data_IF_366865126042
#
_entry.id   IF_366865126042
#
_cell.length_a   1.000
_cell.length_b   1.000
_cell.length_c   1.000
_cell.angle_alpha   90.00
_cell.angle_beta   90.00
_cell.angle_gamma   90.00
#
_symmetry.space_group_name_H-M   'P 1'
#
loop_
_entity.id
_entity.type
_entity.pdbx_description
1 polymer ?
#
# COMPACT_ATOMS: atom_id res chain seq x y z
N UNK A 1 -17.47 1.23 -6.48
CA UNK A 1 -18.70 0.50 -5.22
C UNK A 1 -19.45 1.65 -5.24
N UNK A 2 -19.33 2.61 -4.86
CA UNK A 2 -20.26 4.08 -4.62
C UNK A 2 -21.40 3.95 -5.81
N UNK A 3 -20.58 4.43 -6.82
CA UNK A 3 -20.97 4.97 -8.29
C UNK A 3 -22.15 3.62 -9.01
N UNK A 4 -21.45 2.22 -8.10
CA UNK A 4 -21.80 1.31 -8.77
C UNK A 4 -23.21 0.89 -8.53
N UNK A 5 -23.50 0.79 -7.19
CA UNK A 5 -24.25 0.29 -6.11
C UNK A 5 -25.66 1.83 -5.77
N UNK A 6 -24.75 2.51 -5.88
CA UNK A 6 -25.92 4.00 -5.22
C UNK A 6 -25.67 3.63 -4.07
N UNK A 7 -24.51 3.15 -3.21
CA UNK A 7 -24.35 3.24 -1.37
C UNK A 7 -23.57 3.96 -1.15
N UNK A 8 -22.94 4.31 0.07
CA UNK A 8 -22.31 4.84 0.57
C UNK A 8 -20.85 4.30 1.29
N UNK A 9 -19.70 3.87 0.86
CA UNK A 9 -18.95 3.18 1.29
C UNK A 9 -17.89 3.57 2.29
N UNK A 10 -17.68 3.29 3.12
CA UNK A 10 -16.77 3.57 4.52
C UNK A 10 -15.87 2.67 4.56
N UNK A 11 -14.46 3.35 4.80
CA UNK A 11 -13.28 2.36 5.42
C UNK A 11 -13.20 2.43 7.06
N UNK A 12 -13.02 1.08 7.54
CA UNK A 12 -12.66 0.26 8.32
C UNK A 12 -11.55 -0.34 8.53
N UNK A 13 -10.41 0.50 9.78
CA UNK A 13 -9.43 -0.19 9.81
C UNK A 13 -9.01 -1.02 11.41
N UNK A 14 -8.60 -2.02 10.82
CA UNK A 14 -8.37 -3.50 12.48
C UNK A 14 -7.25 -4.45 11.67
N UNK A 15 -6.76 -4.82 12.81
CA UNK A 15 -6.04 -6.54 12.81
C UNK A 15 -6.24 -7.55 13.40
N UNK A 16 -5.92 -8.53 13.33
CA UNK A 16 -6.47 -9.93 14.58
C UNK A 16 -5.74 -9.37 15.88
N UNK A 17 -4.53 -9.13 15.77
CA UNK A 17 -3.66 -9.16 16.73
C UNK A 17 -4.41 -7.62 18.02
N UNK A 18 -4.74 -7.21 17.77
CA UNK A 18 -5.63 -5.71 18.08
C UNK A 18 -7.18 -5.95 18.50
N UNK A 19 -7.70 -6.82 18.51
CA UNK A 19 -8.97 -7.67 18.44
C UNK A 19 -9.61 -7.51 17.35
N UNK A 20 -9.36 -7.79 16.41
CA UNK A 20 -10.14 -7.88 15.11
C UNK A 20 -10.67 -6.37 14.35
N UNK A 21 -11.72 -6.10 13.84
CA UNK A 21 -11.89 -5.09 12.94
C UNK A 21 -12.15 -3.92 14.02
N UNK A 22 -12.37 -2.64 13.71
CA UNK A 22 -12.80 -1.49 14.71
C UNK A 22 -11.80 -0.95 15.54
N UNK A 23 -10.29 -0.98 15.22
CA UNK A 23 -9.90 0.12 15.78
C UNK A 23 -10.39 1.52 15.34
N UNK A 24 -10.24 1.42 14.08
CA UNK A 24 -10.71 2.73 13.48
C UNK A 24 -11.86 2.65 12.80
N UNK A 25 -12.60 3.48 12.61
CA UNK A 25 -13.28 3.96 11.74
C UNK A 25 -13.43 5.67 10.52
N UNK A 26 -14.14 5.47 10.00
CA UNK A 26 -14.67 6.13 8.80
C UNK A 26 -15.81 6.56 9.03
N UNK A 27 -16.26 8.36 9.00
CA UNK A 27 -17.08 8.38 9.17
C UNK A 27 -17.86 9.54 8.09
N UNK A 28 -19.33 10.13 8.03
CA UNK A 28 -19.93 10.83 6.52
C UNK A 28 -19.00 11.72 5.84
N UNK A 29 -18.12 12.29 6.04
CA UNK A 29 -17.44 13.35 6.40
C UNK A 29 -15.83 12.79 5.35
N UNK A 30 -15.79 11.06 5.42
CA UNK A 30 -15.04 10.24 4.56
C UNK A 30 -13.14 11.35 4.37
N UNK A 31 -12.90 11.58 5.54
CA UNK A 31 -11.58 12.41 5.51
C UNK A 31 -11.20 11.91 6.62
N UNK A 32 -10.92 10.81 6.58
CA UNK A 32 -10.05 9.32 7.35
C UNK A 32 -10.71 9.48 8.70
N UNK A 33 -9.63 7.68 9.15
CA UNK A 33 -10.57 7.05 10.31
C UNK A 33 -10.42 7.45 11.50
N UNK A 34 -11.41 7.80 12.50
CA UNK A 34 -11.23 8.06 13.94
C UNK A 34 -10.84 6.77 14.50
N UNK A 35 -9.65 6.95 14.92
CA UNK A 35 -9.47 5.74 16.27
C UNK A 35 -10.58 5.45 17.82
N UNK A 36 -10.41 4.32 17.79
CA UNK A 36 -11.46 4.37 19.36
C UNK A 36 -10.52 4.34 20.11
N UNK A 37 -10.31 6.01 20.69
CA UNK A 37 -9.01 6.49 21.73
C UNK A 37 -9.62 6.01 23.44
N UNK A 38 -10.49 5.47 23.35
CA UNK A 38 -10.53 4.56 24.75
C UNK A 38 -10.93 3.24 24.83
N UNK A 39 -10.48 2.96 23.62
CA UNK A 39 -9.74 1.06 23.85
C UNK A 39 -7.64 1.34 23.19
N UNK A 40 -7.65 2.46 22.40
CA UNK A 40 -6.07 2.05 21.88
C UNK A 40 -5.63 3.79 22.19
N UNK A 41 -4.23 3.90 22.62
CA UNK A 41 -3.58 5.01 22.04
C UNK A 41 -2.65 4.44 20.56
N UNK A 42 -2.83 5.39 19.93
CA UNK A 42 -1.69 5.48 18.54
C UNK A 42 -0.61 6.42 18.73
N UNK A 43 0.69 5.96 17.90
CA UNK A 43 1.53 6.39 17.84
C UNK A 43 1.82 6.39 16.40
N UNK A 44 3.01 7.65 15.78
CA UNK A 44 3.82 7.65 14.37
C UNK A 44 4.88 7.59 14.99
N UNK A 45 5.71 6.33 14.68
CA UNK A 45 7.08 6.27 14.49
C UNK A 45 7.87 6.38 13.30
N UNK A 46 9.58 6.98 13.81
CA UNK A 46 10.27 6.72 12.76
C UNK A 46 10.21 4.72 12.65
N UNK A 47 10.15 4.04 11.35
CA UNK A 47 10.40 2.87 11.07
C UNK A 47 11.78 2.07 11.52
N UNK A 48 12.90 3.26 11.35
CA UNK A 48 14.18 2.71 11.57
C UNK A 48 14.62 2.93 12.80
N UNK A 49 14.66 4.20 13.32
CA UNK A 49 15.14 4.59 14.74
C UNK A 49 14.39 4.19 15.96
N UNK A 50 12.58 3.95 15.60
CA UNK A 50 11.33 3.66 16.69
C UNK A 50 11.25 5.21 17.25
N UNK A 51 11.41 5.97 16.76
CA UNK A 51 11.23 6.87 18.04
C UNK A 51 9.96 8.12 17.53
N UNK A 52 9.24 8.31 18.29
CA UNK A 52 7.84 9.06 17.77
C UNK A 52 7.64 10.26 17.07
N UNK A 53 7.37 10.12 16.17
CA UNK A 53 7.08 11.53 14.86
C UNK A 53 6.21 12.47 15.61
N UNK A 54 6.37 13.94 15.27
CA UNK A 54 5.56 14.52 15.40
C UNK A 54 4.07 14.47 14.96
N UNK A 55 3.11 15.26 15.29
CA UNK A 55 1.57 14.86 14.66
C UNK A 55 1.99 15.46 13.10
N UNK A 56 1.36 14.70 12.55
CA UNK A 56 0.88 14.90 10.85
C UNK A 56 2.57 14.95 9.98
N UNK A 57 2.88 13.87 10.39
CA UNK A 57 3.91 12.87 9.85
C UNK A 57 3.75 12.09 9.54
N UNK A 58 4.33 11.42 8.44
CA UNK A 58 4.12 9.94 7.75
C UNK A 58 5.48 9.18 8.79
N UNK A 59 5.00 7.89 8.94
CA UNK A 59 5.38 6.93 9.54
C UNK A 59 4.97 6.11 9.75
N UNK A 60 5.43 4.93 10.66
CA UNK A 60 4.93 3.90 11.05
C UNK A 60 3.55 3.78 12.24
N UNK A 61 2.82 3.23 11.94
CA UNK A 61 1.12 3.35 12.69
C UNK A 61 1.66 2.30 14.14
N UNK A 62 1.60 2.69 15.47
CA UNK A 62 1.89 2.04 16.55
C UNK A 62 0.76 2.19 17.57
N UNK A 63 0.38 0.93 17.90
CA UNK A 63 -0.71 0.76 19.03
C UNK A 63 -0.69 0.02 20.11
N UNK A 64 -1.02 0.84 21.78
CA UNK A 64 -1.14 0.18 22.50
C UNK A 64 -2.48 0.25 22.90
N UNK A 65 -3.07 -1.05 23.35
CA UNK A 65 -4.27 -1.02 24.01
C UNK A 65 -4.56 -1.59 25.33
N UNK A 66 -5.26 -0.08 26.24
CA UNK A 66 -5.38 0.00 26.93
C UNK A 66 -6.37 -0.48 27.59
N UNK A 67 -7.42 -1.38 27.33
CA UNK A 67 -8.59 -2.28 27.81
C UNK A 67 -8.77 -3.66 27.67
N UNK A 68 -7.21 -4.11 27.19
CA UNK A 68 -7.10 -5.88 26.76
C UNK A 68 -6.79 -6.35 27.80
N UNK A 69 -6.66 -6.98 28.46
CA UNK A 69 -6.57 -8.04 29.76
C UNK A 69 -5.68 -9.11 29.34
N UNK A 70 -6.44 -9.85 28.42
CA UNK A 70 -5.65 -11.05 27.90
C UNK A 70 -4.91 -10.99 26.34
N UNK A 71 -3.66 -11.01 27.24
CA UNK A 71 -2.55 -10.55 25.60
C UNK A 71 -2.48 -8.86 24.91
N UNK A 72 -2.33 -8.23 26.46
CA UNK A 72 -1.93 -6.73 26.62
C UNK A 72 -1.04 -6.59 25.44
N UNK A 73 -1.71 -5.56 24.20
CA UNK A 73 -0.51 -5.06 23.26
C UNK A 73 0.32 -3.99 23.82
N UNK A 74 1.55 -3.68 23.86
CA UNK A 74 2.16 -2.44 24.58
C UNK A 74 3.39 -1.88 23.58
N UNK A 75 2.90 -1.03 22.76
CA UNK A 75 3.52 -0.37 21.39
C UNK A 75 3.56 -1.52 20.36
N UNK A 76 2.78 -1.96 20.27
CA UNK A 76 2.58 -3.07 19.03
C UNK A 76 2.83 -2.57 17.53
N UNK A 77 3.81 -2.29 16.79
CA UNK A 77 4.22 -1.97 15.75
C UNK A 77 3.74 -2.62 14.23
N UNK A 78 2.43 -2.10 13.76
CA UNK A 78 1.72 -2.76 12.75
C UNK A 78 2.05 -2.95 11.73
N UNK A 79 3.42 -1.90 11.10
CA UNK A 79 4.06 -2.33 9.87
C UNK A 79 3.58 -1.41 8.98
N UNK A 80 2.38 -0.87 8.94
CA UNK A 80 1.53 -0.16 8.23
C UNK A 80 2.18 1.48 8.48
N UNK A 81 2.32 2.20 7.02
CA UNK A 81 2.37 3.30 7.25
C UNK A 81 1.26 4.68 7.11
N UNK A 82 1.38 5.39 7.63
CA UNK A 82 0.29 6.33 7.84
C UNK A 82 0.64 7.58 8.80
N UNK A 83 -0.39 8.75 8.40
CA UNK A 83 -0.36 9.62 8.96
C UNK A 83 -1.27 10.12 9.89
N UNK A 84 -1.23 10.55 11.38
CA UNK A 84 -2.29 11.04 12.38
C UNK A 84 -2.22 12.45 12.39
N UNK A 85 -3.77 12.66 12.50
CA UNK A 85 -4.06 14.62 12.42
C UNK A 85 -5.20 14.10 14.03
N UNK A 86 -5.13 15.23 14.83
CA UNK A 86 -6.30 15.89 15.47
C UNK A 86 -7.30 16.70 14.79
N UNK A 87 -7.02 17.24 13.90
CA UNK A 87 -7.88 18.12 12.91
C UNK A 87 -9.74 18.27 13.38
N UNK A 88 -9.76 18.71 13.75
CA UNK A 88 -11.52 18.59 13.60
C UNK A 88 -11.97 18.30 12.72
N UNK A 89 -12.84 17.13 12.72
CA UNK A 89 -13.51 17.01 11.62
C UNK A 89 -15.48 17.21 11.79
N UNK A 90 -15.42 17.78 10.66
CA UNK A 90 -16.61 17.98 10.63
C UNK A 90 -18.04 17.39 10.79
N UNK A 91 -17.82 15.95 11.52
CA UNK A 91 -18.92 15.25 11.97
C UNK A 91 -18.87 15.52 13.21
N UNK A 92 -18.05 16.32 13.77
CA UNK A 92 -17.93 16.98 15.74
C UNK A 92 -17.29 16.32 16.14
N UNK A 93 -16.70 14.89 15.96
CA UNK A 93 -15.81 14.28 16.65
C UNK A 93 -14.69 15.06 17.02
N UNK A 94 -13.97 14.49 18.19
CA UNK A 94 -12.35 14.96 18.25
C UNK A 94 -11.35 14.14 18.15
N UNK A 95 -11.92 12.97 18.25
CA UNK A 95 -10.35 11.70 18.22
C UNK A 95 -9.73 11.58 17.03
N UNK A 96 -8.30 11.02 17.83
CA UNK A 96 -7.90 11.10 16.72
C UNK A 96 -7.75 10.66 15.07
N UNK A 97 -7.57 11.16 13.87
CA UNK A 97 -7.89 10.50 12.87
C UNK A 97 -6.77 10.11 12.20
N UNK A 98 -6.60 8.61 11.75
CA UNK A 98 -5.71 7.87 11.14
C UNK A 98 -6.07 8.67 9.12
N UNK A 99 -5.30 8.26 8.10
CA UNK A 99 -5.31 8.58 7.22
C UNK A 99 -5.78 7.21 6.40
N UNK A 100 -5.93 6.81 5.40
CA UNK A 100 -5.81 5.48 5.00
C UNK A 100 -4.00 4.66 4.88
N UNK A 101 -4.17 3.29 5.49
CA UNK A 101 -2.73 2.77 5.30
C UNK A 101 -2.03 3.17 3.89
N UNK A 102 -0.67 3.77 4.02
CA UNK A 102 -0.26 4.11 2.41
C UNK A 102 0.62 3.14 2.06
N UNK A 103 0.70 2.12 2.60
CA UNK A 103 1.87 0.75 2.28
C UNK A 103 2.36 -0.16 3.49
N UNK A 104 2.85 -0.89 3.55
CA UNK A 104 3.83 -1.58 4.70
C UNK A 104 5.92 -0.73 4.83
N UNK A 105 5.82 -0.78 5.98
CA UNK A 105 7.33 -0.38 6.30
C UNK A 105 8.49 -2.52 6.01
N UNK A 106 7.60 -2.97 5.89
CA UNK A 106 7.99 -4.38 5.62
C UNK A 106 7.88 -5.06 4.15
N UNK A 107 7.25 -4.15 3.47
CA UNK A 107 6.95 -4.49 1.62
C UNK A 107 7.72 -3.90 1.48
N UNK A 108 8.51 -2.23 2.10
CA UNK A 108 9.20 -1.24 1.49
C UNK A 108 10.74 -2.09 0.54
N UNK A 109 10.95 -2.02 -0.20
CA UNK A 109 11.97 -2.26 -1.19
C UNK A 109 12.79 -0.92 -1.11
N UNK A 110 14.19 -0.72 -1.39
CA UNK A 110 15.14 -0.13 -1.59
C UNK A 110 15.85 -0.69 -2.57
N UNK A 111 15.56 0.00 -4.20
CA UNK A 111 16.02 -0.42 -5.30
C UNK A 111 16.86 0.97 -6.00
N UNK A 112 18.15 0.95 -5.74
CA UNK A 112 18.81 1.99 -6.63
C UNK A 112 19.13 3.14 -5.49
N UNK A 113 18.81 3.03 -4.29
CA UNK A 113 18.73 4.14 -3.03
C UNK A 113 17.34 4.69 -3.02
N UNK A 114 16.34 4.01 -3.75
CA UNK A 114 15.06 4.81 -3.72
C UNK A 114 14.00 3.54 -3.37
N UNK A 115 12.93 4.36 -2.57
CA UNK A 115 12.26 3.60 -1.39
C UNK A 115 11.09 3.42 -2.21
N UNK A 116 10.90 1.96 -2.56
CA UNK A 116 9.85 1.73 -3.36
C UNK A 116 8.56 0.61 -2.46
N UNK A 117 7.52 1.32 -2.64
CA UNK A 117 6.26 0.69 -2.01
C UNK A 117 5.43 -0.15 -3.08
N UNK A 118 5.04 -1.52 -3.20
CA UNK A 118 4.40 -2.09 -3.70
C UNK A 118 2.92 -1.46 -4.21
N UNK A 119 2.62 -0.84 -3.37
CA UNK A 119 1.16 -0.50 -3.36
C UNK A 119 1.37 0.75 -4.36
N UNK A 120 2.29 1.44 -4.62
CA UNK A 120 2.35 2.40 -5.42
C UNK A 120 2.39 1.64 -6.64
N UNK A 121 3.10 1.37 -7.10
CA UNK A 121 3.28 0.02 -8.66
C UNK A 121 1.59 -0.14 -8.80
N UNK A 122 0.68 -0.99 -7.78
CA UNK A 122 -0.51 -1.41 -8.24
C UNK A 122 -1.39 -0.18 -8.62
N UNK A 123 -0.96 1.40 -7.86
CA UNK A 123 -1.78 2.25 -8.03
C UNK A 123 -1.87 2.25 -9.26
N UNK A 124 -0.70 2.25 -10.20
CA UNK A 124 -0.10 2.47 -11.41
C UNK A 124 -1.23 1.34 -12.80
N UNK A 125 -0.91 0.62 -12.29
CA UNK A 125 -1.59 -0.75 -13.16
C UNK A 125 -3.06 -0.64 -13.03
N UNK A 126 -3.63 -0.46 -11.78
CA UNK A 126 -5.43 -0.20 -11.67
C UNK A 126 -5.96 0.59 -12.39
N UNK A 127 -5.23 1.24 -12.83
CA UNK A 127 -5.30 2.83 -13.59
C UNK A 127 -5.45 2.26 -15.38
N UNK A 128 -4.30 1.03 -15.71
CA UNK A 128 -4.58 1.18 -16.56
C UNK A 128 -5.39 -0.49 -17.23
N UNK A 129 -6.71 -0.18 -17.71
CA UNK A 129 -7.71 -0.87 -17.93
C UNK A 129 -7.54 -2.55 -18.41
N UNK A 130 -6.10 -2.49 -19.62
CA UNK A 130 -5.45 -3.72 -19.90
C UNK A 130 -4.64 -4.68 -19.64
N UNK A 131 -4.33 -3.93 -17.95
CA UNK A 131 -3.32 -4.51 -17.47
C UNK A 131 -3.98 -5.35 -16.37
N UNK A 132 -3.66 -6.60 -16.00
CA UNK A 132 -4.03 -7.30 -14.81
C UNK A 132 -3.51 -6.92 -13.36
N UNK A 133 -4.83 -6.56 -12.50
CA UNK A 133 -4.03 -6.64 -11.16
C UNK A 133 -2.58 -7.18 -10.49
N UNK A 134 -2.23 -8.81 -11.16
CA UNK A 134 -1.68 -9.58 -10.68
C UNK A 134 -0.12 -9.05 -11.36
N UNK A 135 0.85 -8.92 -10.65
CA UNK A 135 2.23 -8.43 -11.12
C UNK A 135 3.27 -9.06 -9.88
N UNK A 136 4.38 -9.17 -10.83
CA UNK A 136 5.64 -9.80 -9.91
C UNK A 136 6.65 -8.78 -10.08
N UNK A 137 7.51 -8.13 -9.10
CA UNK A 137 8.21 -6.92 -8.48
C UNK A 137 9.74 -8.18 -8.76
N UNK A 138 10.59 -7.94 -9.70
CA UNK A 138 11.74 -8.95 -9.49
C UNK A 138 13.37 -7.90 -9.39
N UNK A 139 13.12 -8.23 -8.38
CA UNK A 139 14.90 -6.88 -7.85
C UNK A 139 15.78 -7.75 -8.10
N UNK A 140 17.39 -7.69 -8.77
CA UNK A 140 18.34 -8.30 -9.02
C UNK A 140 19.50 -7.43 -9.11
N UNK A 141 20.48 -7.84 -8.67
CA UNK A 141 21.62 -6.81 -8.39
C UNK A 141 22.77 -7.75 -9.74
N UNK A 142 23.23 -7.18 -10.56
CA UNK A 142 24.15 -7.23 -11.72
C UNK A 142 25.14 -6.23 -11.43
N UNK A 143 26.24 -7.12 -11.53
CA UNK A 143 27.70 -5.75 -11.78
C UNK A 143 27.38 -4.33 -10.47
N UNK A 144 27.20 -4.41 -9.37
CA UNK A 144 26.83 -4.37 -8.32
C UNK A 144 25.88 -3.18 -8.35
N UNK A 145 25.01 -3.18 -9.43
CA UNK A 145 23.71 -2.52 -9.59
C UNK A 145 22.64 -3.08 -9.98
N UNK A 146 21.69 -2.38 -8.95
CA UNK A 146 20.58 -3.34 -8.76
C UNK A 146 19.57 -3.36 -10.39
N UNK A 147 18.82 -4.37 -10.57
CA UNK A 147 18.08 -4.39 -11.46
C UNK A 147 16.49 -4.70 -11.27
N UNK A 148 15.75 -3.75 -11.43
CA UNK A 148 14.32 -3.24 -11.35
C UNK A 148 13.38 -3.75 -12.70
N UNK A 149 12.34 -5.19 -12.24
CA UNK A 149 11.89 -5.67 -13.24
C UNK A 149 10.68 -5.87 -12.98
N UNK A 150 9.42 -5.28 -13.91
CA UNK A 150 7.95 -5.69 -13.32
C UNK A 150 7.23 -6.74 -14.22
N UNK A 151 6.72 -7.51 -13.78
CA UNK A 151 6.26 -8.81 -14.80
C UNK A 151 4.87 -8.68 -14.44
N UNK A 152 3.95 -7.81 -15.20
CA UNK A 152 2.29 -8.05 -15.14
C UNK A 152 1.37 -8.77 -16.38
N UNK A 153 1.25 -9.53 -15.89
CA UNK A 153 -0.45 -10.54 -16.34
C UNK A 153 -0.74 -9.49 -17.48
N UNK A 154 -1.19 -10.22 -18.12
CA UNK A 154 -2.37 -9.57 -19.50
C UNK A 154 -3.47 -10.19 -19.12
N UNK A 155 -4.53 -9.88 -19.61
CA UNK A 155 -6.10 -10.41 -19.59
C UNK A 155 -6.37 -10.59 -21.05
N UNK A 156 -6.63 -12.25 -20.82
CA UNK A 156 -7.13 -12.93 -22.13
C UNK A 156 -7.53 -11.87 -23.35
N UNK A 157 -8.26 -10.80 -22.97
CA UNK A 157 -8.41 -9.91 -24.70
C UNK A 157 -7.74 -9.81 -25.10
N UNK A 158 -6.54 -9.66 -24.82
CA UNK A 158 -4.88 -8.88 -25.03
C UNK A 158 -4.20 -9.76 -26.38
N UNK A 159 -4.11 -11.42 -26.17
CA UNK A 159 -3.48 -12.15 -27.36
C UNK A 159 -3.87 -12.00 -28.41
N UNK A 160 -4.73 -11.00 -28.78
CA UNK A 160 -5.19 -10.78 -30.20
C UNK A 160 -4.63 -9.41 -31.00
N UNK A 161 -4.07 -9.03 -30.01
CA UNK A 161 -3.12 -7.15 -30.21
C UNK A 161 -2.04 -7.30 -30.77
N UNK A 162 -1.63 -6.67 -32.05
CA UNK A 162 -0.83 -6.42 -32.63
C UNK A 162 0.89 -6.36 -31.57
N UNK A 163 1.80 -6.95 -31.92
CA UNK A 163 3.28 -6.78 -31.58
C UNK A 163 3.47 -5.01 -30.81
N UNK A 164 3.00 -4.30 -31.74
CA UNK A 164 3.10 -3.01 -31.75
C UNK A 164 2.43 -2.40 -30.26
N UNK A 165 1.03 -2.72 -30.09
CA UNK A 165 0.04 -2.37 -28.73
C UNK A 165 1.16 -3.01 -27.72
N UNK A 166 1.14 -4.01 -27.64
CA UNK A 166 2.10 -4.97 -26.60
C UNK A 166 3.48 -3.76 -26.67
N UNK A 167 3.97 -3.03 -27.20
CA UNK A 167 5.20 -2.39 -27.27
C UNK A 167 4.64 -1.05 -26.52
N UNK A 168 3.70 -0.88 -27.08
CA UNK A 168 3.22 0.56 -26.38
C UNK A 168 2.58 0.87 -24.83
N UNK A 169 2.18 -0.85 -24.68
CA UNK A 169 2.01 -0.80 -23.53
C UNK A 169 2.84 -0.99 -22.21
N UNK A 170 4.22 -1.69 -22.55
CA UNK A 170 4.88 -1.45 -21.90
C UNK A 170 5.45 -0.30 -21.80
N UNK A 171 5.46 0.63 -22.72
CA UNK A 171 6.25 2.16 -22.64
C UNK A 171 5.28 2.51 -21.92
N UNK A 172 4.11 2.95 -21.89
CA UNK A 172 3.15 3.32 -21.06
C UNK A 172 3.51 3.06 -19.46
N UNK A 173 3.15 2.12 -19.05
CA UNK A 173 3.65 1.48 -17.76
C UNK A 173 5.05 1.52 -17.59
N UNK A 174 6.14 1.54 -18.19
CA UNK A 174 7.12 1.93 -17.77
C UNK A 174 7.33 3.50 -17.37
N UNK A 175 6.47 4.47 -18.25
CA UNK A 175 6.87 5.76 -18.24
C UNK A 175 5.67 6.12 -17.11
N UNK A 176 4.36 5.90 -16.71
CA UNK A 176 3.89 5.87 -15.67
C UNK A 176 4.23 5.48 -13.88
N UNK A 177 5.32 4.63 -14.24
CA UNK A 177 5.92 3.95 -12.99
C UNK A 177 7.07 4.92 -12.96
N UNK A 178 8.27 5.64 -13.58
CA UNK A 178 8.69 6.58 -13.57
C UNK A 178 8.67 7.54 -13.55
N UNK A 179 6.96 8.15 -13.44
CA UNK A 179 6.33 9.08 -13.29
C UNK A 179 6.33 9.31 -11.25
N UNK A 180 5.66 7.81 -10.89
CA UNK A 180 5.42 7.91 -9.65
C UNK A 180 6.15 7.30 -8.65
N UNK A 181 7.87 6.76 -9.02
CA UNK A 181 8.58 6.42 -8.25
C UNK A 181 9.94 6.92 -8.74
N UNK A 182 10.05 7.78 -9.49
CA UNK A 182 11.68 8.43 -9.84
C UNK A 182 12.64 7.57 -10.68
N UNK A 183 11.99 6.05 -10.85
CA UNK A 183 13.08 5.20 -10.96
C UNK A 183 12.47 4.15 -12.38
N UNK A 184 13.31 4.42 -13.21
CA UNK A 184 12.82 3.19 -14.14
C UNK A 184 12.83 1.62 -14.22
N UNK A 185 11.73 1.51 -14.34
CA UNK A 185 11.61 -0.33 -14.36
C UNK A 185 11.26 -0.75 -15.76
N UNK A 186 11.55 -1.51 -15.82
CA UNK A 186 11.83 -2.90 -16.78
C UNK A 186 10.53 -3.50 -17.03
N UNK A 187 9.57 -3.07 -17.96
CA UNK A 187 8.38 -4.28 -17.66
C UNK A 187 8.21 -5.06 -18.72
N UNK A 188 7.65 -6.38 -18.16
CA UNK A 188 7.64 -7.30 -19.03
C UNK A 188 5.91 -7.93 -18.91
N UNK A 189 5.52 -8.12 -20.09
CA UNK A 189 4.67 -8.51 -19.78
C UNK A 189 3.93 -10.01 -20.06
N UNK A 190 3.47 -10.66 -19.47
CA UNK A 190 3.72 -12.11 -19.17
C UNK A 190 1.87 -12.59 -19.68
N UNK A 191 1.44 -14.07 -19.83
CA UNK A 191 0.65 -14.72 -20.30
C UNK A 191 -0.15 -15.28 -18.84
N UNK A 192 -0.88 -15.64 -18.46
CA UNK A 192 -2.13 -16.03 -17.15
C UNK A 192 -1.46 -17.55 -16.63
N UNK A 193 -0.49 -18.10 -17.63
CA UNK A 193 -0.24 -19.34 -18.18
C UNK A 193 0.61 -19.86 -17.29
N UNK A 194 1.89 -18.88 -17.32
CA UNK A 194 3.29 -18.40 -16.61
C UNK A 194 3.22 -18.30 -15.38
N UNK A 195 2.10 -17.56 -14.87
CA UNK A 195 2.35 -17.22 -13.28
C UNK A 195 0.92 -17.68 -13.13
N UNK A 196 1.08 -18.38 -11.95
CA UNK A 196 0.64 -18.26 -10.58
C UNK A 196 1.11 -17.60 -9.56
N UNK A 197 1.10 -16.74 -10.16
CA UNK A 197 1.32 -15.03 -9.47
C UNK A 197 0.13 -15.06 -8.40
N UNK A 198 0.58 -15.25 -7.17
CA UNK A 198 0.08 -14.31 -5.81
C UNK A 198 0.40 -13.07 -6.25
N UNK A 199 -0.99 -12.23 -5.97
CA UNK A 199 -0.54 -10.85 -6.04
C UNK A 199 0.38 -10.24 -5.13
N UNK A 200 1.27 -9.58 -5.76
CA UNK A 200 2.45 -9.09 -4.53
C UNK A 200 3.16 -9.88 -4.11
N UNK A 201 3.87 -11.38 -5.23
CA UNK A 201 4.70 -12.07 -4.93
C UNK A 201 6.11 -10.91 -5.83
N UNK A 202 6.97 -10.74 -4.32
CA UNK A 202 7.94 -10.36 -4.57
C UNK A 202 9.40 -11.29 -4.55
N UNK A 203 10.43 -11.50 -5.76
CA UNK A 203 11.74 -12.16 -5.58
C UNK A 203 12.71 -11.41 -5.91
N UNK A 204 13.58 -11.51 -4.43
CA UNK A 204 15.02 -11.10 -4.32
C UNK A 204 15.92 -12.55 -4.76
N UNK A 205 17.01 -12.07 -5.47
CA UNK A 205 17.97 -13.46 -5.93
C UNK A 205 18.72 -12.57 -4.72
N UNK A 206 19.27 -12.88 -4.03
CA UNK A 206 20.73 -12.90 -3.05
C UNK A 206 21.93 -13.08 -3.99
#
# INVERSE_FOLDING_TARGET
>A
IENLLGIKAYDIYGLTETSGPGVAFECEAQSGMHINEDNFIAEIIDPDTGEVLPEGSKGELVFTSITKEAFPLLRYRTRDICILTREKCSCGRTLVKMCKPMGRSDDMLIIKGVNVFPSQIESVLLKISKASPNYQIVVDRVNNSDTFEIRVELNDDMFSDTVKSIEDLEKKISNDIHNILGIKAKIRLVAVSYTHLRAHETRRHL
#
